data_IF_593311965436
#
_entry.id   IF_593311965436
#
_cell.length_a   1.000
_cell.length_b   1.000
_cell.length_c   1.000
_cell.angle_alpha   90.00
_cell.angle_beta   90.00
_cell.angle_gamma   90.00
#
_symmetry.space_group_name_H-M   'P 1'
#
loop_
_entity.id
_entity.type
_entity.pdbx_description
1 polymer ?
#
# COMPACT_ATOMS: atom_id res chain seq x y z
N UNK A 1 -14.64 -10.54 32.27
CA UNK A 1 -14.77 -8.95 31.99
C UNK A 1 -13.65 -9.13 31.77
N UNK A 2 -12.72 -8.98 30.90
CA UNK A 2 -11.71 -8.70 29.92
C UNK A 2 -11.55 -6.97 29.48
N UNK A 3 -10.78 -5.86 31.17
CA UNK A 3 -10.69 -4.86 30.59
C UNK A 3 -9.78 -4.38 29.32
N UNK A 4 -10.23 -4.03 28.16
CA UNK A 4 -9.35 -3.46 27.25
C UNK A 4 -8.96 -2.27 28.09
N UNK A 5 -7.36 -2.59 27.48
CA UNK A 5 -6.40 -1.10 28.15
C UNK A 5 -6.98 0.14 27.35
N UNK A 6 -6.86 0.98 28.95
CA UNK A 6 -7.24 2.13 28.35
C UNK A 6 -6.43 3.20 27.32
N UNK A 7 -7.10 3.08 26.04
CA UNK A 7 -6.14 4.20 25.31
C UNK A 7 -5.43 5.41 26.19
N UNK A 8 -4.09 5.57 25.31
CA UNK A 8 -3.41 6.65 26.04
C UNK A 8 -4.45 7.74 25.22
N UNK A 9 -3.65 9.16 25.57
CA UNK A 9 -4.18 10.36 24.97
C UNK A 9 -3.32 10.78 23.46
N UNK A 10 -2.32 10.28 23.50
CA UNK A 10 -1.55 9.84 21.98
C UNK A 10 -2.32 9.28 21.11
N UNK A 11 -2.73 8.21 21.93
CA UNK A 11 -3.64 6.92 20.77
C UNK A 11 -4.98 7.61 20.21
N UNK A 12 -5.49 8.38 21.44
CA UNK A 12 -6.55 9.20 21.14
C UNK A 12 -6.60 10.17 19.83
N UNK A 13 -5.88 11.12 20.28
CA UNK A 13 -5.21 12.17 19.33
C UNK A 13 -5.14 11.41 17.68
N UNK A 14 -4.12 10.40 17.59
CA UNK A 14 -3.89 10.22 16.46
C UNK A 14 -5.39 9.39 15.80
N UNK A 15 -6.45 8.61 16.71
CA UNK A 15 -7.05 7.96 16.11
C UNK A 15 -8.01 9.05 15.70
N UNK A 16 -8.38 10.11 16.16
CA UNK A 16 -9.27 11.31 15.92
C UNK A 16 -8.69 11.98 14.59
N UNK A 17 -7.33 12.29 14.51
CA UNK A 17 -6.82 12.88 12.98
C UNK A 17 -7.17 11.82 11.92
N UNK A 18 -7.33 10.58 12.02
CA UNK A 18 -7.18 9.54 11.07
C UNK A 18 -8.71 9.60 10.42
N UNK A 19 -9.55 9.97 11.68
CA UNK A 19 -10.83 9.79 11.29
C UNK A 19 -11.41 10.96 10.92
N UNK A 20 -10.41 12.14 11.50
CA UNK A 20 -11.31 13.34 10.48
C UNK A 20 -10.44 13.35 9.03
N UNK A 21 -9.11 12.74 8.76
CA UNK A 21 -8.35 12.93 7.19
C UNK A 21 -9.46 11.98 6.41
N UNK A 22 -9.68 10.68 7.06
CA UNK A 22 -10.81 10.01 6.31
C UNK A 22 -11.92 10.57 5.87
N UNK A 23 -12.71 11.69 6.55
CA UNK A 23 -14.33 12.16 6.78
C UNK A 23 -14.25 13.30 5.82
N UNK A 24 -12.83 14.09 5.76
CA UNK A 24 -13.09 15.46 5.62
C UNK A 24 -11.73 15.89 4.54
N UNK A 25 -11.47 14.95 4.78
CA UNK A 25 -9.47 15.10 4.13
C UNK A 25 -8.92 15.87 4.66
N UNK A 26 -7.41 16.21 4.12
CA UNK A 26 -6.23 16.75 4.26
C UNK A 26 -6.28 18.15 5.20
N UNK A 27 -7.36 18.54 4.52
CA UNK A 27 -7.71 20.22 5.19
C UNK A 27 -8.42 19.94 6.59
N UNK A 28 -8.65 18.96 7.00
CA UNK A 28 -9.79 18.41 7.93
C UNK A 28 -8.81 19.05 9.50
N UNK A 29 -7.22 18.35 8.65
CA UNK A 29 -5.82 17.81 9.78
C UNK A 29 -5.52 19.49 10.49
N UNK A 30 -6.23 20.01 11.37
CA UNK A 30 -5.98 20.97 12.66
C UNK A 30 -6.06 20.83 13.46
N UNK A 31 -5.21 21.25 14.26
CA UNK A 31 -4.72 21.14 16.05
C UNK A 31 -6.17 21.05 16.73
N UNK A 32 -6.77 22.17 16.66
CA UNK A 32 -8.01 22.59 17.10
C UNK A 32 -9.06 21.70 17.22
N UNK A 33 -9.39 21.18 16.20
CA UNK A 33 -10.31 20.08 15.45
C UNK A 33 -10.22 19.07 15.96
N UNK A 34 -8.44 18.05 15.86
CA UNK A 34 -8.25 17.11 16.57
C UNK A 34 -8.36 16.76 17.82
N UNK A 35 -7.84 18.30 18.47
CA UNK A 35 -7.65 18.12 20.30
C UNK A 35 -9.47 17.77 20.52
N UNK A 36 -10.31 18.33 19.91
CA UNK A 36 -11.81 18.85 20.07
C UNK A 36 -12.21 17.61 20.32
N UNK A 37 -11.55 16.68 19.00
CA UNK A 37 -12.37 15.18 18.39
C UNK A 37 -11.91 13.90 19.16
N UNK A 38 -10.80 14.44 19.85
CA UNK A 38 -9.92 13.47 20.91
C UNK A 38 -10.09 13.76 22.56
N UNK A 39 -10.98 14.74 22.71
CA UNK A 39 -11.78 15.12 24.02
C UNK A 39 -10.59 15.99 25.00
N UNK A 40 -9.37 16.54 23.95
CA UNK A 40 -8.44 16.94 25.04
C UNK A 40 -8.27 18.42 24.31
N UNK A 41 -6.97 18.90 24.87
CA UNK A 41 -6.95 20.42 25.15
C UNK A 41 -5.60 20.83 23.72
N UNK A 42 -5.40 21.38 22.49
CA UNK A 42 -4.54 21.70 21.86
C UNK A 42 -2.79 21.68 22.39
N UNK A 43 -2.85 21.91 23.47
CA UNK A 43 -1.46 21.77 24.18
C UNK A 43 -0.90 19.63 24.30
N UNK A 44 -1.97 19.32 24.24
CA UNK A 44 -2.09 17.67 24.24
C UNK A 44 -1.21 17.53 22.73
N UNK A 45 -1.48 17.87 21.88
CA UNK A 45 -1.03 17.96 20.73
C UNK A 45 0.71 18.36 20.49
N UNK A 46 0.84 19.25 20.80
CA UNK A 46 2.18 19.80 21.49
C UNK A 46 3.27 19.16 22.21
N UNK A 47 2.35 18.61 23.54
CA UNK A 47 3.39 17.53 24.27
C UNK A 47 3.07 16.23 23.82
N UNK A 48 2.41 15.52 22.98
CA UNK A 48 2.56 14.09 22.63
C UNK A 48 3.28 13.93 21.25
N UNK A 49 2.81 14.64 20.19
CA UNK A 49 3.88 14.79 19.06
C UNK A 49 4.71 15.92 18.50
N UNK A 50 5.22 17.21 19.61
CA UNK A 50 6.08 17.97 19.43
C UNK A 50 5.20 19.31 18.00
N UNK A 51 3.93 18.90 17.29
CA UNK A 51 3.50 19.80 16.83
C UNK A 51 2.54 19.18 15.43
N UNK A 52 2.50 19.59 14.77
CA UNK A 52 1.52 19.10 13.11
C UNK A 52 2.17 18.64 12.43
N UNK A 53 3.56 18.86 12.43
CA UNK A 53 4.08 17.86 11.66
C UNK A 53 4.71 16.62 11.83
N UNK A 54 4.76 16.53 13.04
CA UNK A 54 5.65 14.64 13.54
C UNK A 54 3.35 14.27 13.85
N UNK A 55 2.52 14.77 14.03
CA UNK A 55 1.54 14.31 14.02
C UNK A 55 0.85 13.93 12.51
N UNK A 56 1.31 14.45 11.45
CA UNK A 56 1.18 14.14 10.34
C UNK A 56 2.24 12.95 10.12
N UNK A 57 3.18 12.72 10.08
CA UNK A 57 4.38 11.62 10.47
C UNK A 57 3.64 10.26 11.02
N UNK A 58 2.91 10.57 11.75
CA UNK A 58 2.40 9.27 12.85
C UNK A 58 1.39 8.93 12.07
N UNK A 59 0.55 9.51 11.66
CA UNK A 59 -0.82 9.35 10.29
C UNK A 59 -0.34 8.77 9.29
N UNK A 60 0.86 9.13 8.63
CA UNK A 60 1.42 8.09 7.76
C UNK A 60 2.27 6.91 8.37
N UNK A 61 2.72 6.87 9.14
CA UNK A 61 2.97 5.42 9.97
C UNK A 61 2.25 4.86 10.09
N UNK A 62 1.17 5.25 10.73
CA UNK A 62 -0.12 4.39 11.43
C UNK A 62 -0.80 3.88 9.92
N UNK A 63 -1.06 4.86 8.95
CA UNK A 63 -1.25 4.54 7.49
C UNK A 63 -0.47 3.70 7.30
N UNK A 64 0.63 3.71 6.83
CA UNK A 64 1.58 2.59 6.31
C UNK A 64 1.64 0.83 6.77
N UNK A 65 1.68 1.21 8.44
CA UNK A 65 0.98 0.25 9.44
C UNK A 65 -0.13 -0.57 8.85
N UNK A 66 -1.47 0.16 8.60
CA UNK A 66 -2.30 -0.55 8.63
C UNK A 66 -2.66 -1.24 6.86
N UNK A 67 -1.91 -0.26 6.25
CA UNK A 67 -1.54 -1.17 4.84
C UNK A 67 -1.03 -2.04 4.49
N UNK A 68 0.70 -2.00 5.82
CA UNK A 68 1.36 -3.29 5.47
C UNK A 68 0.42 -4.87 6.08
N UNK A 69 -0.46 -4.57 7.21
CA UNK A 69 -1.33 -5.56 7.92
C UNK A 69 -2.58 -6.15 6.83
N UNK A 70 -3.31 -4.96 6.16
CA UNK A 70 -4.00 -5.32 5.38
C UNK A 70 -3.86 -5.87 4.13
N UNK A 71 -2.38 -5.82 3.12
CA UNK A 71 -1.96 -7.01 2.42
C UNK A 71 -0.92 -8.31 2.80
N UNK A 72 -1.24 -8.30 4.29
CA UNK A 72 -1.08 -9.88 4.92
C UNK A 72 -1.79 -10.88 4.78
N UNK A 73 -1.43 -11.78 3.75
CA UNK A 73 -2.41 -12.92 2.93
C UNK A 73 -1.80 -13.86 3.39
N UNK A 74 -3.01 -15.34 3.65
CA UNK A 74 -2.57 -16.18 3.80
C UNK A 74 -1.72 -16.77 2.70
N UNK A 75 -0.49 -17.43 2.23
CA UNK A 75 0.06 -18.12 1.41
C UNK A 75 -0.56 -19.38 0.63
N UNK A 76 -0.70 -18.95 -0.57
CA UNK A 76 -1.45 -20.73 -0.69
C UNK A 76 -0.48 -21.58 -1.71
N UNK A 77 -0.77 -22.60 -2.54
CA UNK A 77 0.29 -22.86 -3.11
C UNK A 77 0.46 -22.39 -4.68
N UNK A 78 0.00 -21.59 -5.24
CA UNK A 78 -0.08 -20.49 -6.74
C UNK A 78 0.19 -19.40 -6.05
N UNK A 79 1.74 -18.84 -5.64
CA UNK A 79 2.36 -17.78 -5.44
C UNK A 79 1.96 -16.61 -6.85
N UNK A 80 1.80 -16.83 -7.96
CA UNK A 80 1.20 -15.80 -8.71
C UNK A 80 -0.38 -15.11 -8.62
N UNK A 81 -1.33 -16.00 -8.06
CA UNK A 81 -2.63 -15.90 -7.42
C UNK A 81 -2.21 -14.93 -6.12
N UNK A 82 -1.25 -15.50 -5.11
CA UNK A 82 -1.07 -14.93 -4.19
C UNK A 82 -0.80 -13.30 -4.15
N UNK A 83 0.11 -13.14 -5.09
CA UNK A 83 0.29 -11.40 -5.85
C UNK A 83 -0.49 -10.99 -5.94
N UNK A 84 -1.40 -11.73 -6.89
CA UNK A 84 -2.21 -10.84 -7.70
C UNK A 84 -3.70 -10.58 -6.58
N UNK A 85 -3.76 -11.47 -5.85
CA UNK A 85 -4.44 -11.20 -4.53
C UNK A 85 -3.89 -10.29 -3.66
N UNK A 86 -2.85 -10.03 -3.26
CA UNK A 86 -1.96 -8.52 -2.58
C UNK A 86 -2.50 -7.59 -3.29
N UNK A 87 -2.84 -7.40 -4.75
CA UNK A 87 -2.90 -6.01 -5.52
C UNK A 87 -4.29 -5.59 -5.38
N UNK A 88 -5.45 -7.13 -5.66
CA UNK A 88 -6.51 -6.71 -5.14
C UNK A 88 -6.99 -5.98 -4.10
N UNK A 89 -6.31 -6.74 -3.02
CA UNK A 89 -6.49 -5.91 -1.38
C UNK A 89 -6.05 -4.56 -1.34
N UNK A 90 -4.77 -4.53 -2.26
CA UNK A 90 -3.96 -3.02 -2.21
C UNK A 90 -5.42 -1.92 -2.85
N UNK A 91 -5.77 -2.14 -4.48
CA UNK A 91 -6.61 -1.83 -4.61
C UNK A 91 -8.03 -1.10 -3.90
N UNK A 92 -8.42 -2.21 -3.44
CA UNK A 92 -9.61 -1.92 -2.19
C UNK A 92 -9.14 -0.85 -0.64
N UNK A 93 -7.54 -1.13 -0.06
CA UNK A 93 -7.32 -0.63 0.57
C UNK A 93 -7.03 1.28 0.20
N UNK A 94 -6.69 1.44 -0.90
CA UNK A 94 -6.34 2.75 -1.87
C UNK A 94 -7.80 3.48 -1.88
N UNK A 95 -9.12 2.42 -2.39
CA UNK A 95 -10.36 3.17 -2.37
C UNK A 95 -11.26 3.39 -0.91
N UNK A 96 -11.26 2.26 -0.53
CA UNK A 96 -12.08 2.45 0.93
C UNK A 96 -11.61 3.83 1.87
N UNK A 97 -10.02 4.12 1.26
CA UNK A 97 -9.26 5.22 2.46
C UNK A 97 -8.20 5.97 1.45
N UNK A 98 -9.05 6.73 0.84
CA UNK A 98 -8.30 7.73 -0.90
C UNK A 98 -7.46 8.76 -0.17
N UNK A 99 -8.17 9.51 1.50
CA UNK A 99 -7.31 10.52 1.68
C UNK A 99 -5.99 10.05 2.21
N UNK A 100 -5.98 8.83 3.54
CA UNK A 100 -4.61 8.89 3.93
C UNK A 100 -3.79 7.83 2.65
N UNK A 101 -4.00 7.45 1.50
CA UNK A 101 -3.95 6.55 0.68
C UNK A 101 -2.71 7.73 -0.03
N UNK A 102 -3.55 8.88 -0.77
CA UNK A 102 -3.00 10.17 -0.68
C UNK A 102 -1.50 10.45 -0.53
N UNK A 103 -1.66 10.57 1.14
CA UNK A 103 -0.95 11.25 2.15
C UNK A 103 -0.10 10.62 2.10
N UNK A 104 0.10 9.02 2.21
CA UNK A 104 1.20 7.93 2.55
C UNK A 104 2.14 8.09 1.68
N UNK A 105 1.64 8.28 0.26
CA UNK A 105 2.33 7.96 -0.94
C UNK A 105 2.73 9.38 -1.62
N UNK A 106 2.24 10.76 -0.60
CA UNK A 106 3.03 11.97 -1.13
C UNK A 106 1.91 12.68 -1.93
N UNK A 107 1.27 12.12 -2.73
CA UNK A 107 0.57 12.86 -3.73
C UNK A 107 -0.42 13.97 -3.20
N UNK A 108 -0.67 14.16 -2.05
CA UNK A 108 -1.18 15.24 -1.82
C UNK A 108 -0.58 15.76 -0.21
N UNK A 109 -0.46 17.06 0.25
CA UNK A 109 0.53 17.54 1.60
C UNK A 109 -0.69 17.34 2.71
N UNK A 110 -0.65 17.75 3.75
CA UNK A 110 -1.36 18.04 4.95
C UNK A 110 -0.40 19.35 5.25
N UNK A 111 -1.23 20.64 5.59
CA UNK A 111 -0.45 22.06 5.68
C UNK A 111 1.12 21.77 5.13
N UNK A 112 1.32 21.51 3.59
CA UNK A 112 2.70 21.61 3.10
C UNK A 112 3.75 21.01 3.31
N UNK A 113 3.40 19.91 4.23
CA UNK A 113 3.85 18.58 4.62
C UNK A 113 3.59 17.09 3.96
N UNK A 114 5.02 16.49 3.40
CA UNK A 114 4.19 15.56 2.20
C UNK A 114 4.95 14.36 3.12
N UNK A 115 4.57 13.15 2.87
CA UNK A 115 5.65 11.79 3.41
C UNK A 115 6.78 11.67 2.95
N UNK A 116 7.98 11.40 3.76
CA UNK A 116 8.55 10.87 3.29
C UNK A 116 9.05 9.91 2.25
N UNK A 117 9.74 10.22 0.69
CA UNK A 117 9.88 9.39 -0.11
C UNK A 117 11.07 8.45 0.16
N UNK A 118 10.69 7.01 -0.03
CA UNK A 118 12.24 5.98 -0.11
C UNK A 118 12.59 5.27 -1.40
N UNK A 119 13.77 5.28 -1.42
CA UNK A 119 14.45 4.57 -2.54
C UNK A 119 14.16 3.49 -2.12
N UNK A 120 13.49 2.99 -2.89
CA UNK A 120 13.19 1.79 -2.63
C UNK A 120 14.20 0.20 -3.60
N UNK A 121 14.90 0.99 -4.35
CA UNK A 121 16.23 0.24 -5.42
C UNK A 121 17.08 -0.15 -4.84
N UNK A 122 17.19 0.96 -3.47
CA UNK A 122 18.58 1.12 -2.58
C UNK A 122 19.09 0.07 -1.88
N UNK A 123 17.58 -0.65 -2.05
CA UNK A 123 17.88 -1.78 -0.97
C UNK A 123 17.42 -3.05 -1.79
N UNK A 124 18.33 -4.32 -0.55
CA UNK A 124 18.67 -5.53 -1.11
C UNK A 124 17.21 -6.45 -0.91
N UNK A 125 16.59 -7.44 -1.14
CA UNK A 125 15.74 -8.62 -0.73
C UNK A 125 15.72 -8.28 0.77
N UNK A 126 16.66 -8.80 1.49
CA UNK A 126 16.56 -8.79 2.81
C UNK A 126 16.78 -7.81 3.54
N UNK A 127 16.73 -6.75 3.03
CA UNK A 127 16.70 -5.38 3.59
C UNK A 127 15.79 -4.52 3.62
N UNK A 128 14.55 -5.01 2.50
CA UNK A 128 13.16 -4.20 2.10
C UNK A 128 11.87 -4.40 3.03
N UNK A 129 12.42 -6.12 4.09
CA UNK A 129 11.22 -5.91 4.92
C UNK A 129 11.06 -5.64 6.22
N UNK A 130 12.22 -4.90 6.58
CA UNK A 130 12.71 -3.49 7.37
C UNK A 130 12.43 -1.88 7.64
N UNK A 131 12.78 -1.54 5.95
CA UNK A 131 12.90 -0.76 5.29
C UNK A 131 11.69 -0.10 5.05
N UNK A 132 10.57 -0.96 4.19
CA UNK A 132 9.66 -0.42 3.44
C UNK A 132 8.47 -2.14 3.28
N UNK A 133 7.97 -2.10 4.45
CA UNK A 133 7.61 -3.15 4.91
C UNK A 133 6.33 -3.70 4.14
N UNK A 134 5.57 -2.81 3.42
CA UNK A 134 4.30 -2.77 2.82
C UNK A 134 4.93 -3.16 1.36
N UNK A 135 5.75 -2.56 0.30
CA UNK A 135 6.47 -3.31 -0.53
C UNK A 135 7.08 -4.41 -0.72
N UNK A 136 7.44 -5.17 0.78
CA UNK A 136 7.90 -6.41 0.73
C UNK A 136 7.18 -7.36 0.50
N UNK A 137 5.52 -7.19 0.59
CA UNK A 137 5.09 -8.04 0.60
C UNK A 137 5.10 -8.24 -0.93
N UNK A 138 5.35 -7.77 -2.26
CA UNK A 138 5.52 -7.53 -3.92
C UNK A 138 6.74 -8.14 -3.91
N UNK A 139 7.73 -8.08 -3.03
CA UNK A 139 9.47 -8.49 -3.51
C UNK A 139 9.07 -10.34 -2.70
N UNK A 140 8.46 -10.54 -2.05
CA UNK A 140 8.15 -12.03 -1.36
C UNK A 140 7.36 -12.49 -2.20
N UNK A 141 6.33 -11.74 -2.96
CA UNK A 141 5.56 -12.63 -4.28
C UNK A 141 6.35 -12.71 -5.14
N UNK A 142 6.91 -11.49 -5.87
CA UNK A 142 7.53 -11.95 -7.16
C UNK A 142 9.09 -12.97 -6.96
N UNK A 143 9.61 -13.29 -5.60
CA UNK A 143 10.69 -14.52 -5.28
C UNK A 143 9.87 -15.63 -5.08
N UNK A 144 8.72 -15.72 -4.82
CA UNK A 144 8.09 -17.02 -4.32
C UNK A 144 7.61 -17.27 -6.04
N UNK A 145 6.65 -16.57 -6.78
CA UNK A 145 7.04 -16.97 -8.42
C UNK A 145 8.15 -17.21 -8.98
N UNK A 146 8.98 -16.95 -8.66
CA UNK A 146 10.02 -16.72 -9.52
C UNK A 146 10.65 -18.55 -8.93
N UNK A 147 10.96 -18.83 -7.42
CA UNK A 147 11.22 -20.00 -6.93
C UNK A 147 9.69 -21.34 -7.41
N UNK A 148 8.69 -21.06 -7.64
CA UNK A 148 7.84 -21.69 -8.69
C UNK A 148 7.83 -22.38 -10.13
N UNK A 149 9.03 -21.47 -10.38
CA UNK A 149 9.59 -21.67 -12.18
C UNK A 149 8.29 -20.95 -13.04
N UNK A 150 7.18 -20.03 -12.28
CA UNK A 150 6.22 -19.05 -12.53
C UNK A 150 6.83 -17.75 -13.75
N UNK A 151 7.82 -17.05 -12.98
CA UNK A 151 8.31 -15.87 -13.14
C UNK A 151 9.97 -16.10 -13.22
N UNK A 152 10.45 -15.34 -14.20
CA UNK A 152 11.59 -15.38 -14.28
C UNK A 152 12.50 -13.69 -14.38
N UNK A 153 13.69 -12.97 -13.56
CA UNK A 153 14.99 -12.11 -14.20
C UNK A 153 15.64 -12.96 -14.42
N UNK A 154 16.73 -11.87 -15.30
CA UNK A 154 17.49 -11.73 -15.89
C UNK A 154 18.74 -12.66 -15.29
N UNK A 155 19.20 -14.17 -15.86
CA UNK A 155 20.05 -14.60 -14.99
C UNK A 155 21.18 -13.31 -14.68
N UNK A 156 21.89 -12.98 -14.25
CA UNK A 156 22.57 -11.91 -13.71
C UNK A 156 23.99 -12.66 -12.72
N UNK A 157 25.40 -12.32 -12.94
CA UNK A 157 26.72 -12.44 -12.86
C UNK A 157 26.31 -13.05 -11.12
N UNK A 158 25.91 -11.99 -10.38
CA UNK A 158 26.34 -12.47 -8.48
C UNK A 158 24.25 -12.39 -8.04
N UNK A 159 24.53 -12.34 -6.97
CA UNK A 159 23.87 -13.08 -6.13
C UNK A 159 22.74 -11.39 -5.98
N UNK A 160 23.83 -10.63 -5.98
CA UNK A 160 23.73 -9.19 -5.25
C UNK A 160 22.81 -8.96 -6.20
N UNK A 161 23.26 -8.64 -8.18
CA UNK A 161 22.46 -8.56 -9.40
C UNK A 161 21.13 -9.44 -9.06
N UNK A 162 21.17 -10.22 -8.95
CA UNK A 162 19.59 -10.90 -8.52
C UNK A 162 18.81 -10.54 -7.71
N UNK A 163 19.32 -10.31 -7.01
CA UNK A 163 18.38 -9.49 -5.82
C UNK A 163 18.13 -8.26 -6.00
N UNK A 164 19.04 -7.14 -6.79
CA UNK A 164 18.36 -6.38 -7.80
C UNK A 164 17.23 -6.43 -8.77
N UNK A 165 17.36 -7.43 -9.48
CA UNK A 165 16.40 -7.56 -10.41
C UNK A 165 14.84 -8.00 -10.00
N UNK A 166 15.08 -8.47 -9.00
CA UNK A 166 13.86 -9.23 -7.86
C UNK A 166 12.84 -7.80 -7.29
N UNK A 167 14.03 -6.57 -6.89
CA UNK A 167 12.94 -5.48 -6.45
C UNK A 167 12.72 -4.57 -7.38
N UNK A 168 13.50 -4.66 -8.44
CA UNK A 168 13.10 -4.17 -9.95
C UNK A 168 11.92 -4.90 -10.41
N UNK A 169 11.51 -6.07 -10.55
CA UNK A 169 10.32 -6.43 -10.88
C UNK A 169 9.13 -6.23 -9.90
N UNK A 170 9.66 -6.52 -8.85
CA UNK A 170 8.53 -6.57 -8.01
C UNK A 170 7.94 -4.21 -8.01
N UNK A 171 9.05 -3.76 -8.41
CA UNK A 171 8.53 -2.51 -8.53
C UNK A 171 7.50 -2.05 -9.71
N UNK A 172 8.17 -3.08 -10.73
CA UNK A 172 7.08 -3.10 -12.13
C UNK A 172 5.81 -3.42 -11.31
N UNK A 173 4.87 -4.60 -10.92
CA UNK A 173 3.81 -4.43 -10.35
C UNK A 173 3.45 -3.27 -9.46
N UNK A 174 4.33 -2.82 -8.96
CA UNK A 174 4.12 -1.44 -7.83
C UNK A 174 3.69 -0.04 -8.68
N UNK A 175 4.15 0.01 -10.14
CA UNK A 175 4.23 0.97 -10.79
C UNK A 175 3.18 0.91 -11.35
N UNK A 176 2.94 -0.24 -12.18
CA UNK A 176 1.26 -0.38 -12.27
C UNK A 176 -0.12 -0.62 -11.69
N UNK A 177 0.06 -0.94 -10.68
CA UNK A 177 -1.16 -0.60 -9.29
C UNK A 177 -0.65 0.54 -9.07
N UNK A 178 0.18 1.23 -8.77
CA UNK A 178 -0.10 2.63 -7.60
C UNK A 178 -0.37 3.53 -9.24
N UNK A 179 0.32 3.71 -10.29
CA UNK A 179 0.04 4.23 -11.64
C UNK A 179 -1.35 4.28 -11.48
N UNK A 180 -2.52 2.98 -11.73
CA UNK A 180 -3.62 2.71 -12.03
C UNK A 180 -4.54 3.30 -10.87
N UNK A 181 -3.73 3.28 -9.56
CA UNK A 181 -4.68 3.81 -8.33
C UNK A 181 -4.92 5.48 -8.12
N UNK A 182 -3.41 5.93 -8.80
CA UNK A 182 -3.88 7.49 -8.59
C UNK A 182 -4.71 7.97 -9.88
N UNK A 183 -4.58 7.32 -10.99
CA UNK A 183 -5.69 7.89 -12.13
C UNK A 183 -7.10 7.76 -11.96
N UNK A 184 -7.28 5.90 -10.71
CA UNK A 184 -8.70 5.68 -10.35
C UNK A 184 -9.45 7.09 -9.54
N UNK A 185 -8.59 7.38 -8.35
CA UNK A 185 -8.47 8.30 -7.21
C UNK A 185 -9.32 9.27 -7.99
N UNK A 186 -8.13 9.72 -9.08
CA UNK A 186 -8.49 10.81 -9.86
C UNK A 186 -10.20 11.11 -10.78
N UNK A 187 -10.67 10.22 -10.90
CA UNK A 187 -12.06 10.11 -11.03
C UNK A 187 -11.63 9.73 -12.83
N UNK A 188 -10.10 9.64 -13.86
CA UNK A 188 -9.99 9.37 -14.69
C UNK A 188 -10.25 7.91 -15.45
N UNK A 189 -11.42 7.30 -14.74
CA UNK A 189 -11.98 6.37 -15.08
C UNK A 189 -13.17 5.72 -15.00
N UNK A 190 -14.19 7.23 -14.91
CA UNK A 190 -15.88 7.18 -14.30
C UNK A 190 -16.10 7.15 -12.67
N UNK A 191 -17.57 6.72 -12.51
CA UNK A 191 -17.86 7.24 -11.20
C UNK A 191 -17.85 5.33 -11.13
N UNK A 192 -18.25 5.58 -9.47
CA UNK A 192 -18.11 4.18 -8.94
C UNK A 192 -18.42 2.66 -9.69
N UNK A 193 -19.41 3.10 -10.38
CA UNK A 193 -19.74 1.75 -11.19
C UNK A 193 -19.26 1.27 -12.56
N UNK A 194 -18.49 1.92 -12.91
CA UNK A 194 -17.41 1.83 -14.00
C UNK A 194 -16.30 1.08 -13.31
N UNK A 195 -15.99 1.00 -12.29
CA UNK A 195 -15.49 0.58 -11.22
C UNK A 195 -15.01 -0.98 -11.52
N UNK A 196 -15.38 -1.95 -11.89
CA UNK A 196 -15.11 -3.47 -11.96
C UNK A 196 -14.57 -3.22 -13.26
N UNK A 197 -15.03 -2.23 -14.68
CA UNK A 197 -14.68 -1.68 -16.28
C UNK A 197 -13.54 -1.53 -16.11
N UNK A 198 -13.06 -0.59 -15.42
CA UNK A 198 -11.43 -0.06 -15.45
C UNK A 198 -10.94 -1.43 -14.91
N UNK A 199 -11.00 -2.12 -13.64
CA UNK A 199 -10.07 -3.02 -13.32
C UNK A 199 -9.90 -3.95 -14.55
N UNK A 200 -11.13 -4.55 -14.80
CA UNK A 200 -11.43 -5.68 -15.81
C UNK A 200 -10.79 -5.14 -17.20
N UNK A 201 -10.89 -3.94 -17.85
CA UNK A 201 -10.11 -3.51 -18.87
C UNK A 201 -8.91 -2.97 -19.25
N UNK A 202 -8.32 -2.16 -17.84
CA UNK A 202 -7.47 -1.75 -17.93
C UNK A 202 -6.16 -2.14 -16.65
N UNK A 203 -6.44 -2.39 -15.55
CA UNK A 203 -5.45 -2.95 -14.41
C UNK A 203 -5.32 -4.83 -15.09
N UNK A 204 -5.78 -5.29 -14.79
CA UNK A 204 -5.67 -6.62 -15.44
C UNK A 204 -5.77 -7.24 -17.13
N UNK A 205 -5.40 -6.74 -17.76
CA UNK A 205 -4.74 -6.84 -18.80
C UNK A 205 -3.25 -6.28 -18.40
N UNK A 206 -2.93 -5.20 -18.05
CA UNK A 206 -1.67 -4.82 -17.97
C UNK A 206 -0.88 -5.99 -16.90
N UNK A 207 -1.44 -6.42 -15.97
CA UNK A 207 -1.09 -7.14 -14.76
C UNK A 207 -0.99 -8.49 -15.53
N UNK A 208 -1.56 -9.05 -16.14
CA UNK A 208 -1.19 -10.16 -17.12
C UNK A 208 -0.06 -10.19 -17.98
N UNK A 209 -0.24 -9.23 -19.05
CA UNK A 209 0.83 -8.56 -19.91
C UNK A 209 1.98 -8.67 -19.12
N UNK A 210 2.37 -7.87 -18.09
CA UNK A 210 3.24 -8.08 -16.88
C UNK A 210 4.01 -9.45 -16.79
N UNK A 211 2.60 -10.34 -16.23
CA UNK A 211 3.01 -11.54 -15.75
C UNK A 211 4.13 -12.49 -16.90
N UNK A 212 3.35 -12.49 -18.51
CA UNK A 212 3.87 -13.04 -19.20
C UNK A 212 5.16 -12.32 -19.62
N UNK A 213 5.47 -10.66 -19.45
CA UNK A 213 6.82 -10.62 -20.54
C UNK A 213 7.71 -11.09 -19.24
N UNK A 214 7.81 -11.26 -18.30
CA UNK A 214 8.12 -11.72 -16.60
C UNK A 214 7.98 -13.03 -16.88
N UNK A 215 7.56 -14.22 -17.80
CA UNK A 215 7.98 -15.48 -18.03
C UNK A 215 6.58 -16.25 -17.77
N UNK A 216 5.23 -15.89 -17.09
CA UNK A 216 4.70 -17.04 -17.10
C UNK A 216 3.91 -16.92 -18.57
N UNK A 217 2.80 -18.00 -18.25
CA UNK A 217 1.95 -17.98 -19.79
C UNK A 217 0.61 -17.35 -19.76
N UNK A 218 -0.13 -16.84 -21.08
CA UNK A 218 -1.46 -15.86 -20.72
C UNK A 218 -2.40 -16.89 -20.12
N UNK A 219 -2.35 -18.58 -20.43
CA UNK A 219 -3.42 -18.97 -19.34
C UNK A 219 -3.12 -19.15 -17.88
N UNK A 220 -1.99 -19.88 -17.42
CA UNK A 220 -1.42 -20.17 -15.99
C UNK A 220 -1.96 -18.14 -15.17
N UNK A 221 -1.33 -17.20 -15.79
CA UNK A 221 -1.40 -15.58 -15.57
C UNK A 221 -2.97 -15.42 -15.61
N UNK A 222 -3.81 -16.02 -16.32
CA UNK A 222 -5.62 -15.97 -16.08
C UNK A 222 -6.23 -16.75 -15.07
N UNK A 223 -5.71 -18.22 -15.47
CA UNK A 223 -6.21 -18.75 -14.14
C UNK A 223 -5.89 -18.67 -12.32
N UNK A 224 -4.37 -18.06 -12.06
CA UNK A 224 -3.98 -17.58 -11.28
C UNK A 224 -4.88 -15.84 -10.77
N UNK A 225 -5.16 -15.24 -11.81
CA UNK A 225 -6.09 -14.41 -11.24
C UNK A 225 -7.69 -14.58 -11.37
N UNK A 226 -8.12 -15.41 -11.86
CA UNK A 226 -9.62 -16.39 -11.48
C UNK A 226 -9.30 -16.87 -9.66
N UNK A 227 -8.32 -17.47 -9.57
CA UNK A 227 -7.83 -17.68 -7.83
C UNK A 227 -8.05 -16.77 -7.05
N UNK A 228 -7.15 -15.71 -7.21
CA UNK A 228 -6.94 -14.52 -6.35
C UNK A 228 -8.52 -13.97 -6.39
N UNK A 229 -9.17 -13.30 -7.56
CA UNK A 229 -10.53 -12.96 -6.88
C UNK A 229 -11.20 -13.55 -6.00
N UNK A 230 -11.45 -14.84 -5.62
CA UNK A 230 -11.89 -15.74 -4.79
C UNK A 230 -11.05 -16.05 -3.20
N UNK A 231 -9.55 -15.49 -3.37
CA UNK A 231 -8.72 -14.73 -1.97
C UNK A 231 -8.82 -13.55 -1.66
N UNK A 232 -9.23 -12.41 -2.18
CA UNK A 232 -9.38 -11.00 -1.40
C UNK A 232 -11.01 -10.80 -1.18
#
# INVERSE_FOLDING_TARGET
VTSQPERTVREDLLAAALALLDEHGPEALQTRKIAAAAGTSTMAVYTHFGGMPQLIAAITDEGLRQFDEALTLPATDDPVADLLATGIVYRRFARDRPHLYRLMFGSTSAHGINAPAHNMLAFGTAEIDAAVPSFAHLVRGVHRSIQAGRLRVAPNESAEQTDAAVVAAAAQFWTVMHGFMMLELAGYFGEADDEVYAATQILSPMTVSLLVVLGDTPERAAQSLAAALHQA
#
